data_IF_284163670497
#
_entry.id   IF_284163670497
#
_cell.length_a   1.000
_cell.length_b   1.000
_cell.length_c   1.000
_cell.angle_alpha   90.00
_cell.angle_beta   90.00
_cell.angle_gamma   90.00
#
_symmetry.space_group_name_H-M   'P 1'
#
loop_
_entity.id
_entity.type
_entity.pdbx_description
1 polymer ?
#
# COMPACT_ATOMS: atom_id res chain seq x y z
N UNK A 1 1.58 25.83 5.74
CA UNK A 1 0.67 25.46 4.86
C UNK A 1 -0.09 23.76 4.92
N UNK A 2 -0.81 23.35 4.51
CA UNK A 2 -1.57 22.26 4.39
C UNK A 2 -1.09 21.91 3.12
N UNK A 3 -1.23 20.60 2.49
CA UNK A 3 -0.80 20.18 1.35
C UNK A 3 -1.84 19.49 1.19
N UNK A 4 -2.56 18.73 -0.15
CA UNK A 4 -3.67 17.56 -0.23
C UNK A 4 -2.66 16.72 -0.85
N UNK A 5 -3.24 15.34 -0.19
CA UNK A 5 -1.84 14.33 -0.48
C UNK A 5 -2.94 13.27 -0.62
N UNK A 6 -2.90 12.05 -1.79
CA UNK A 6 -3.84 10.77 -2.19
C UNK A 6 -2.72 9.82 -2.59
N UNK A 7 -3.21 8.79 -1.77
CA UNK A 7 -2.25 7.38 -1.51
C UNK A 7 -2.90 6.64 -3.11
N UNK A 8 -2.56 5.58 -3.89
CA UNK A 8 -2.79 5.07 -4.70
C UNK A 8 -2.20 3.55 -5.16
N UNK A 9 -2.82 2.83 -5.57
CA UNK A 9 -2.22 1.50 -5.71
C UNK A 9 -2.56 1.40 -7.49
N UNK A 10 -1.24 0.96 -8.25
CA UNK A 10 -1.74 0.60 -9.41
C UNK A 10 -1.36 -1.03 -9.98
N UNK A 11 -1.88 -1.27 -10.62
CA UNK A 11 -2.15 -2.73 -11.11
C UNK A 11 -0.91 -2.99 -11.32
N UNK A 12 -0.34 -4.31 -11.06
CA UNK A 12 1.17 -4.74 -10.83
C UNK A 12 1.00 -6.07 -11.72
N UNK A 13 2.21 -6.03 -13.23
CA UNK A 13 1.67 -7.29 -14.03
C UNK A 13 2.95 -8.35 -13.45
N UNK A 14 2.30 -9.49 -13.55
CA UNK A 14 3.17 -10.45 -12.74
C UNK A 14 3.04 -11.90 -13.69
N UNK A 15 4.24 -12.63 -13.99
CA UNK A 15 4.32 -13.47 -14.82
C UNK A 15 3.69 -14.76 -14.04
N UNK A 16 3.21 -15.50 -14.20
CA UNK A 16 2.37 -16.91 -13.73
C UNK A 16 3.59 -17.90 -13.05
N UNK A 17 3.84 -17.96 -12.09
CA UNK A 17 4.33 -18.55 -10.57
C UNK A 17 5.45 -17.67 -9.93
N UNK A 18 5.55 -16.01 -10.22
CA UNK A 18 6.53 -15.27 -9.69
C UNK A 18 5.70 -14.34 -8.48
N UNK A 19 5.53 -14.30 -7.57
CA UNK A 19 5.32 -13.41 -6.15
C UNK A 19 5.16 -11.82 -7.15
N UNK A 20 3.72 -11.39 -6.78
CA UNK A 20 2.95 -10.79 -6.89
C UNK A 20 3.49 -9.50 -5.97
N UNK A 21 3.97 -8.21 -6.44
CA UNK A 21 4.16 -7.51 -4.79
C UNK A 21 3.62 -6.04 -5.23
N UNK A 22 2.30 -5.47 -4.35
CA UNK A 22 1.51 -4.41 -4.25
C UNK A 22 2.16 -3.37 -3.35
N UNK A 23 2.37 -2.07 -3.59
CA UNK A 23 2.53 -0.91 -2.96
C UNK A 23 2.09 0.07 -3.07
N UNK A 24 1.44 0.47 -2.00
CA UNK A 24 0.77 1.67 -1.90
C UNK A 24 1.94 3.21 -2.23
N UNK A 25 1.61 3.93 -3.16
CA UNK A 25 2.71 4.85 -3.90
C UNK A 25 1.79 5.87 -2.44
N UNK A 26 2.98 6.64 -1.08
CA UNK A 26 2.92 7.47 -1.08
C UNK A 26 4.03 8.29 -1.38
N UNK A 27 2.84 9.90 -1.27
CA UNK A 27 4.10 10.81 -1.73
C UNK A 27 5.45 11.13 -1.23
N UNK A 28 6.81 11.32 -1.31
CA UNK A 28 7.53 11.50 -0.78
C UNK A 28 7.17 12.71 0.64
N UNK A 29 6.40 13.77 0.17
CA UNK A 29 6.92 15.03 0.78
C UNK A 29 5.76 14.49 2.58
N UNK A 30 4.91 13.32 2.40
CA UNK A 30 4.33 13.00 3.69
C UNK A 30 5.07 11.50 4.02
N UNK A 31 5.89 11.19 3.65
CA UNK A 31 6.41 9.97 3.53
C UNK A 31 6.48 9.32 5.14
N UNK A 32 7.30 10.45 5.56
CA UNK A 32 7.90 10.41 7.28
C UNK A 32 6.58 10.52 8.31
N UNK A 33 5.50 10.75 7.55
CA UNK A 33 4.24 11.17 8.38
C UNK A 33 3.04 10.02 8.74
N UNK A 34 3.35 9.11 6.94
CA UNK A 34 2.01 8.18 7.16
C UNK A 34 2.66 6.37 7.26
N UNK A 35 1.91 5.32 7.65
CA UNK A 35 2.52 4.08 8.22
C UNK A 35 0.75 3.42 6.89
N UNK A 36 1.49 2.72 6.18
CA UNK A 36 0.76 1.47 5.32
C UNK A 36 0.20 0.61 6.95
N UNK A 37 -1.18 0.78 7.46
CA UNK A 37 -2.01 0.09 8.09
C UNK A 37 -2.21 -1.72 7.86
N UNK A 38 -2.89 -1.75 6.63
CA UNK A 38 -3.20 -2.79 5.95
C UNK A 38 -4.07 -2.42 4.33
N UNK A 39 -4.43 -4.00 4.13
CA UNK A 39 -5.07 -3.89 2.95
C UNK A 39 -6.25 -4.02 2.76
N UNK A 40 -7.17 -3.79 2.19
CA UNK A 40 -8.51 -4.10 1.54
C UNK A 40 -8.65 -4.53 0.29
N UNK A 41 -9.10 -5.45 -0.01
CA UNK A 41 -9.43 -6.31 -1.39
C UNK A 41 -11.01 -5.75 -1.64
N UNK A 42 -11.16 -6.05 -3.25
CA UNK A 42 -12.78 -5.47 -3.59
C UNK A 42 -13.48 -6.51 -2.97
N UNK A 43 -13.42 -7.42 -2.66
CA UNK A 43 -14.82 -8.12 -1.58
C UNK A 43 -14.89 -7.63 -0.06
N UNK A 44 -13.96 -6.68 0.08
CA UNK A 44 -14.36 -6.59 1.57
C UNK A 44 -13.11 -7.49 2.64
N UNK A 45 -12.20 -8.08 1.84
CA UNK A 45 -11.34 -9.18 2.86
C UNK A 45 -10.48 -8.23 3.32
N UNK A 46 -9.57 -7.83 4.71
CA UNK A 46 -9.23 -6.96 5.33
C UNK A 46 -7.72 -8.27 5.51
N UNK A 47 -6.76 -7.35 5.33
CA UNK A 47 -4.86 -7.75 5.46
C UNK A 47 -4.30 -6.74 5.88
N UNK A 48 -4.27 -7.41 7.64
CA UNK A 48 -3.95 -6.28 8.64
C UNK A 48 -1.89 -7.10 9.02
N UNK A 49 -1.33 -5.61 8.83
CA UNK A 49 0.12 -6.08 9.65
C UNK A 49 0.07 -6.26 10.87
N UNK A 50 -0.47 -7.97 11.55
CA UNK A 50 0.13 -8.32 12.89
C UNK A 50 1.35 -8.43 13.42
N UNK A 51 2.06 -7.00 13.47
CA UNK A 51 3.17 -7.45 14.53
C UNK A 51 4.45 -7.40 13.77
N UNK A 52 4.27 -7.29 12.33
CA UNK A 52 6.04 -7.52 11.92
C UNK A 52 6.34 -6.54 10.93
N UNK A 53 7.17 -5.54 11.12
CA UNK A 53 8.50 -4.84 10.44
C UNK A 53 8.66 -5.79 9.18
N UNK A 54 9.30 -5.36 7.89
CA UNK A 54 9.56 -6.36 6.77
C UNK A 54 11.28 -6.64 7.61
#
# INVERSE_FOLDING_TARGET
VAQYFEVQVYDQFAIRGNAAIFKCQVPSFVADHVDVVGWIDSAGGSYVAEGQSY
#
